data_IF_972409267650
#
_entry.id   IF_972409267650
#
_cell.length_a   1.000
_cell.length_b   1.000
_cell.length_c   1.000
_cell.angle_alpha   90.00
_cell.angle_beta   90.00
_cell.angle_gamma   90.00
#
_symmetry.space_group_name_H-M   'P 1'
#
loop_
_entity.id
_entity.type
_entity.pdbx_description
1 polymer ?
#
# COMPACT_ATOMS: atom_id res chain seq x y z
N UNK A 1 -15.19 57.05 71.87
CA UNK A 1 -14.89 55.38 72.21
C UNK A 1 -15.39 55.33 70.84
N UNK A 2 -14.44 54.08 70.19
CA UNK A 2 -12.95 53.17 70.99
C UNK A 2 -13.03 52.01 70.87
N UNK A 3 -12.77 51.19 69.79
CA UNK A 3 -11.83 50.04 69.75
C UNK A 3 -11.87 49.18 68.05
N UNK A 4 -10.59 49.89 67.98
CA UNK A 4 -9.61 49.24 66.28
C UNK A 4 -9.64 47.88 66.93
N UNK A 5 -9.86 46.95 65.89
CA UNK A 5 -8.80 45.68 65.99
C UNK A 5 -8.08 45.45 65.20
N UNK A 6 -6.67 45.81 64.96
CA UNK A 6 -5.71 45.52 64.12
C UNK A 6 -5.40 44.25 64.23
N UNK A 7 -5.13 43.40 63.08
CA UNK A 7 -4.87 42.27 62.84
C UNK A 7 -2.75 42.23 62.69
N UNK A 8 -1.95 41.22 63.47
CA UNK A 8 -0.63 41.43 63.66
C UNK A 8 -0.33 41.11 62.10
N UNK A 9 0.65 42.04 62.17
CA UNK A 9 1.89 42.17 60.61
C UNK A 9 2.53 40.80 61.30
N UNK A 10 3.03 39.75 60.37
CA UNK A 10 4.06 38.68 61.00
C UNK A 10 5.09 39.30 60.93
N UNK A 11 5.80 38.74 61.97
CA UNK A 11 7.33 38.79 62.49
C UNK A 11 8.21 38.56 61.84
N UNK A 12 9.14 38.88 61.56
CA UNK A 12 10.34 38.40 60.44
C UNK A 12 11.38 37.55 61.75
N UNK A 13 10.59 36.29 61.49
CA UNK A 13 11.51 34.92 62.50
C UNK A 13 12.87 34.71 61.10
N UNK A 14 14.36 34.72 61.76
CA UNK A 14 15.15 33.97 60.87
C UNK A 14 14.60 32.50 60.55
N UNK A 15 14.35 32.35 59.01
CA UNK A 15 14.80 31.04 58.74
C UNK A 15 15.76 30.04 59.22
N UNK A 16 15.51 29.16 60.08
CA UNK A 16 16.25 28.27 60.85
C UNK A 16 17.46 27.90 59.50
N UNK A 17 18.84 27.91 60.08
CA UNK A 17 19.72 27.36 58.90
C UNK A 17 19.18 25.77 58.75
N UNK A 18 19.49 25.73 57.51
CA UNK A 18 18.74 24.20 57.07
C UNK A 18 20.32 23.63 57.33
N UNK A 19 20.34 22.87 58.17
CA UNK A 19 21.28 21.48 58.56
C UNK A 19 21.67 21.05 57.55
N UNK A 20 22.16 20.83 55.99
CA UNK A 20 22.79 19.83 55.09
C UNK A 20 23.16 18.64 55.62
N UNK A 21 23.03 18.20 56.37
CA UNK A 21 23.17 16.80 57.06
C UNK A 21 22.28 15.66 57.30
N UNK A 22 20.93 16.05 57.29
CA UNK A 22 20.03 14.55 57.86
C UNK A 22 18.96 14.99 56.56
N UNK A 23 19.11 14.02 55.78
CA UNK A 23 18.35 13.96 54.35
C UNK A 23 17.05 13.43 54.56
N UNK A 24 15.87 14.70 54.90
CA UNK A 24 14.55 14.23 54.76
C UNK A 24 14.44 13.73 53.43
N UNK A 25 13.81 12.71 53.05
CA UNK A 25 13.31 12.07 51.92
C UNK A 25 12.00 13.21 51.53
N UNK A 26 12.40 14.18 50.55
CA UNK A 26 11.07 14.62 50.07
C UNK A 26 10.12 13.40 49.86
N UNK A 27 8.63 13.06 49.94
CA UNK A 27 7.63 12.25 49.83
C UNK A 27 7.14 12.26 48.29
N UNK A 28 7.71 10.95 48.22
CA UNK A 28 7.55 10.62 46.63
C UNK A 28 6.22 10.64 45.93
N UNK A 29 5.92 12.03 45.55
CA UNK A 29 4.51 11.60 44.77
C UNK A 29 3.76 10.63 44.96
N UNK A 30 2.16 10.45 45.09
CA UNK A 30 1.89 9.22 45.09
C UNK A 30 1.93 9.07 43.96
N UNK A 31 1.89 7.56 43.64
CA UNK A 31 1.96 6.78 41.67
C UNK A 31 0.24 7.03 42.10
N UNK A 32 -0.24 8.52 41.19
CA UNK A 32 -1.39 8.40 40.43
C UNK A 32 -1.51 6.83 39.61
N UNK A 33 -2.11 5.95 39.59
CA UNK A 33 -2.53 4.69 38.39
C UNK A 33 -3.74 5.71 37.84
N UNK A 34 -2.97 6.16 36.77
CA UNK A 34 -3.85 6.27 35.96
C UNK A 34 -4.40 5.44 34.91
N UNK A 35 -5.40 4.92 34.71
CA UNK A 35 -5.96 3.93 33.75
C UNK A 35 -4.95 3.86 32.28
N UNK A 36 -4.43 2.99 31.62
CA UNK A 36 -3.83 3.12 30.42
C UNK A 36 -4.77 4.06 29.21
N UNK A 37 -4.25 4.40 28.69
CA UNK A 37 -4.79 5.05 27.16
C UNK A 37 -5.76 4.17 26.64
N UNK A 38 -6.92 4.11 26.10
CA UNK A 38 -7.65 3.58 24.95
C UNK A 38 -7.00 2.92 24.34
N UNK A 39 -7.14 1.89 23.64
CA UNK A 39 -6.19 1.65 22.35
C UNK A 39 -6.80 2.56 21.36
N UNK A 40 -5.72 2.41 20.50
CA UNK A 40 -6.11 3.50 19.50
C UNK A 40 -7.56 2.60 18.46
N UNK A 41 -8.54 3.71 18.12
CA UNK A 41 -9.43 2.94 17.20
C UNK A 41 -9.02 2.35 15.62
N UNK A 42 -8.95 1.10 15.59
CA UNK A 42 -8.77 0.34 14.71
C UNK A 42 -9.56 1.02 13.29
N UNK A 43 -9.36 1.25 12.32
CA UNK A 43 -10.01 2.13 10.96
C UNK A 43 -10.91 1.09 10.46
N UNK A 44 -12.35 1.08 10.54
CA UNK A 44 -13.20 0.47 9.96
C UNK A 44 -12.43 0.42 8.04
N UNK A 45 -12.21 -1.02 7.36
CA UNK A 45 -11.87 -1.23 6.27
C UNK A 45 -13.05 -1.23 5.44
N UNK A 46 -13.26 -0.66 4.50
CA UNK A 46 -14.44 -0.16 3.51
C UNK A 46 -13.90 -0.19 2.07
N UNK A 47 -12.93 0.72 2.10
CA UNK A 47 -12.18 0.85 0.25
C UNK A 47 -11.96 -1.18 0.07
N UNK A 48 -11.01 -2.27 0.75
CA UNK A 48 -10.66 -2.65 0.17
C UNK A 48 -11.66 -3.93 -0.11
N UNK A 49 -12.63 -3.80 0.79
CA UNK A 49 -14.22 -4.68 -0.11
C UNK A 49 -14.89 -3.70 -1.01
N UNK A 50 -14.58 -2.74 -0.89
CA UNK A 50 -14.81 -1.96 -2.31
C UNK A 50 -14.22 -2.12 -3.17
N UNK A 51 -12.85 -2.02 -3.51
CA UNK A 51 -11.89 -2.87 -4.82
C UNK A 51 -12.33 -4.34 -4.49
N UNK A 52 -12.69 -5.21 -3.94
CA UNK A 52 -12.62 -6.39 -4.01
C UNK A 52 -14.11 -6.60 -4.83
N UNK A 53 -15.16 -5.78 -4.62
CA UNK A 53 -15.96 -5.98 -5.60
C UNK A 53 -16.45 -5.68 -6.99
N UNK A 54 -15.50 -4.17 -6.65
CA UNK A 54 -15.20 -3.84 -8.17
C UNK A 54 -14.46 -4.60 -9.15
N UNK A 55 -13.81 -5.27 -8.70
CA UNK A 55 -12.49 -6.50 -9.67
C UNK A 55 -13.73 -7.61 -10.10
N UNK A 56 -14.48 -8.20 -9.07
CA UNK A 56 -15.28 -9.09 -9.40
C UNK A 56 -16.63 -8.41 -10.32
N UNK A 57 -16.83 -7.65 -10.08
CA UNK A 57 -17.78 -6.97 -10.83
C UNK A 57 -17.87 -6.64 -12.69
N UNK A 58 -16.29 -5.73 -12.25
CA UNK A 58 -15.76 -5.89 -13.94
C UNK A 58 -15.41 -7.19 -14.49
N UNK A 59 -15.38 -8.31 -13.49
CA UNK A 59 -14.76 -9.66 -14.44
C UNK A 59 -15.85 -10.29 -15.07
N UNK A 60 -17.28 -9.92 -14.11
CA UNK A 60 -18.59 -10.44 -14.71
C UNK A 60 -18.90 -9.50 -15.21
N UNK A 61 -18.92 -8.87 -15.59
CA UNK A 61 -19.04 -7.72 -16.67
C UNK A 61 -18.23 -7.98 -18.32
N UNK A 62 -16.94 -7.82 -18.01
CA UNK A 62 -15.93 -8.88 -19.13
C UNK A 62 -16.58 -9.83 -19.41
N UNK A 63 -16.87 -11.14 -18.61
CA UNK A 63 -17.97 -12.30 -19.48
C UNK A 63 -18.69 -12.04 -20.21
N UNK A 64 -19.50 -11.01 -19.55
CA UNK A 64 -20.45 -10.72 -20.46
C UNK A 64 -20.44 -10.50 -22.11
N UNK A 65 -19.22 -9.38 -21.64
CA UNK A 65 -18.74 -9.14 -23.01
C UNK A 65 -18.15 -10.12 -24.01
N UNK A 66 -17.57 -10.90 -23.12
CA UNK A 66 -16.91 -11.83 -23.80
C UNK A 66 -18.04 -12.81 -24.97
N UNK A 67 -19.03 -13.14 -24.16
CA UNK A 67 -19.92 -13.84 -24.66
C UNK A 67 -19.41 -15.22 -25.96
N UNK A 68 -18.55 -16.34 -25.01
CA UNK A 68 -18.10 -17.21 -25.65
C UNK A 68 -18.61 -18.19 -27.10
N UNK A 69 -20.04 -18.25 -26.54
CA UNK A 69 -20.99 -19.13 -27.84
C UNK A 69 -21.51 -18.63 -28.77
N UNK A 70 -21.22 -16.85 -29.07
CA UNK A 70 -21.69 -16.48 -29.68
C UNK A 70 -20.61 -16.70 -31.00
N UNK A 71 -19.48 -16.75 -30.57
CA UNK A 71 -18.21 -16.89 -31.64
C UNK A 71 -17.85 -18.73 -31.88
N UNK A 72 -17.69 -19.33 -30.99
CA UNK A 72 -17.62 -20.80 -30.73
C UNK A 72 -18.66 -21.29 -30.21
N UNK A 73 -19.85 -21.96 -30.66
CA UNK A 73 -20.71 -22.70 -30.10
C UNK A 73 -20.65 -23.95 -29.36
N UNK A 74 -19.62 -24.56 -29.94
CA UNK A 74 -18.71 -25.76 -30.02
C UNK A 74 -17.87 -25.76 -28.52
N UNK A 75 -16.93 -24.83 -28.46
CA UNK A 75 -15.66 -25.08 -27.63
C UNK A 75 -15.57 -24.48 -26.03
N UNK A 76 -16.79 -23.88 -26.21
CA UNK A 76 -17.28 -23.30 -24.79
C UNK A 76 -17.15 -24.25 -23.36
N UNK A 77 -16.20 -23.95 -22.13
CA UNK A 77 -16.31 -24.57 -21.10
C UNK A 77 -17.23 -23.98 -20.23
N UNK A 78 -18.02 -25.12 -19.48
CA UNK A 78 -19.35 -24.94 -18.88
C UNK A 78 -20.69 -23.93 -19.19
N UNK A 79 -20.76 -23.99 -21.05
CA UNK A 79 -21.65 -23.94 -21.46
C UNK A 79 -23.25 -24.31 -20.95
N UNK A 80 -23.88 -25.51 -20.84
CA UNK A 80 -25.37 -25.88 -20.12
C UNK A 80 -25.43 -25.22 -18.91
N UNK A 81 -24.22 -24.75 -17.79
CA UNK A 81 -24.26 -24.09 -17.11
C UNK A 81 -24.72 -22.84 -16.94
N UNK A 82 -23.33 -22.18 -17.50
CA UNK A 82 -23.48 -20.58 -17.57
C UNK A 82 -23.43 -20.02 -19.08
N UNK A 83 -24.28 -20.64 -19.55
CA UNK A 83 -24.89 -19.76 -20.86
C UNK A 83 -23.86 -18.83 -21.45
N UNK A 84 -24.29 -17.63 -21.64
CA UNK A 84 -23.26 -16.46 -22.22
C UNK A 84 -22.16 -16.69 -21.32
N UNK A 85 -22.08 -16.53 -19.95
CA UNK A 85 -21.35 -16.50 -19.09
C UNK A 85 -19.53 -17.73 -19.36
N UNK A 86 -19.80 -18.47 -19.92
CA UNK A 86 -18.92 -19.69 -20.50
C UNK A 86 -17.29 -19.19 -20.82
N UNK A 87 -16.65 -20.18 -20.25
CA UNK A 87 -15.22 -19.58 -20.26
C UNK A 87 -14.45 -20.26 -21.66
N UNK A 88 -13.75 -19.40 -22.33
CA UNK A 88 -12.73 -20.08 -23.72
C UNK A 88 -12.61 -21.61 -22.98
N UNK A 89 -11.83 -22.40 -24.88
CA UNK A 89 -10.93 -23.31 -24.50
C UNK A 89 -10.17 -23.46 -23.54
N UNK A 90 -9.25 -24.51 -23.05
CA UNK A 90 -8.12 -24.15 -21.88
C UNK A 90 -7.36 -24.15 -22.97
N UNK A 91 -7.38 -24.21 -23.97
CA UNK A 91 -6.14 -24.16 -25.08
C UNK A 91 -5.70 -22.91 -25.48
N UNK A 92 -6.99 -21.79 -25.44
CA UNK A 92 -6.66 -20.26 -25.36
C UNK A 92 -6.75 -19.27 -24.32
N UNK A 93 -7.28 -19.89 -22.83
CA UNK A 93 -6.97 -19.52 -21.95
C UNK A 93 -7.29 -20.34 -20.58
N UNK A 94 -5.94 -20.87 -20.29
CA UNK A 94 -5.83 -21.55 -19.16
C UNK A 94 -6.14 -21.30 -17.91
N UNK A 95 -6.44 -20.17 -17.89
CA UNK A 95 -7.36 -19.80 -16.55
C UNK A 95 -8.79 -19.99 -15.79
N UNK A 96 -9.45 -20.36 -17.02
CA UNK A 96 -10.99 -20.10 -17.37
C UNK A 96 -11.47 -18.79 -17.12
N UNK A 97 -11.51 -17.97 -18.51
CA UNK A 97 -11.79 -16.61 -18.84
C UNK A 97 -12.16 -16.66 -19.97
N UNK A 98 -12.47 -14.80 -20.22
CA UNK A 98 -12.33 -14.46 -21.22
C UNK A 98 -11.33 -14.36 -22.35
N UNK A 99 -11.33 -13.98 -23.96
CA UNK A 99 -10.75 -14.29 -24.73
C UNK A 99 -9.47 -12.67 -24.53
N UNK A 100 -8.50 -13.02 -24.90
CA UNK A 100 -7.46 -12.44 -25.31
C UNK A 100 -7.86 -10.71 -25.88
N UNK A 101 -8.73 -11.17 -27.17
CA UNK A 101 -9.53 -9.93 -27.78
C UNK A 101 -10.53 -9.33 -27.16
N UNK A 102 -10.98 -9.86 -26.23
CA UNK A 102 -12.24 -9.22 -25.25
C UNK A 102 -11.28 -8.54 -24.31
N UNK A 103 -10.75 -8.62 -23.06
CA UNK A 103 -9.34 -7.96 -22.35
C UNK A 103 -8.82 -6.96 -23.38
N UNK A 104 -7.66 -7.22 -24.19
CA UNK A 104 -7.70 -5.99 -25.08
C UNK A 104 -9.00 -4.88 -25.19
N UNK A 105 -9.66 -5.44 -25.96
CA UNK A 105 -11.12 -3.95 -25.97
C UNK A 105 -11.53 -3.48 -24.78
N UNK A 106 -11.51 -4.52 -23.60
CA UNK A 106 -12.20 -3.17 -22.47
C UNK A 106 -10.84 -2.66 -21.25
N UNK A 107 -9.88 -2.34 -22.14
CA UNK A 107 -8.85 -1.93 -21.67
C UNK A 107 -7.36 -2.76 -21.65
N UNK A 108 -7.14 -3.89 -21.70
CA UNK A 108 -5.83 -4.61 -21.02
C UNK A 108 -4.82 -3.88 -21.52
N UNK A 109 -3.84 -3.98 -20.68
CA UNK A 109 -2.19 -3.15 -20.89
C UNK A 109 -1.90 -4.27 -22.38
N UNK A 110 -1.63 -3.11 -23.05
CA UNK A 110 -0.46 -4.14 -24.55
C UNK A 110 0.09 -2.70 -25.09
N UNK A 111 1.70 -3.15 -25.49
CA UNK A 111 2.40 -1.72 -25.43
C UNK A 111 2.33 -0.93 -26.74
N UNK A 112 1.52 -1.59 -27.84
CA UNK A 112 1.18 -1.06 -29.28
C UNK A 112 0.35 0.37 -28.97
N UNK A 113 -0.90 -0.42 -28.39
CA UNK A 113 -2.30 0.71 -28.26
C UNK A 113 -1.80 1.80 -27.23
N UNK A 114 -1.04 1.60 -26.44
CA UNK A 114 -0.16 2.75 -24.82
C UNK A 114 0.47 3.54 -25.74
N UNK A 115 1.69 3.15 -26.47
CA UNK A 115 2.82 3.89 -26.92
C UNK A 115 2.42 4.60 -28.64
N UNK A 116 1.41 3.66 -29.34
CA UNK A 116 1.25 3.98 -30.73
C UNK A 116 -0.36 4.86 -31.17
N UNK A 117 -0.91 4.28 -30.09
CA UNK A 117 -2.17 4.74 -29.97
C UNK A 117 -2.71 6.17 -29.30
N UNK A 118 -1.47 6.23 -28.53
CA UNK A 118 -1.73 6.92 -27.13
C UNK A 118 -2.53 6.88 -25.98
N UNK A 119 -2.68 5.32 -26.30
CA UNK A 119 -4.27 4.91 -24.76
C UNK A 119 -3.28 4.67 -23.56
N UNK A 120 -3.01 5.31 -23.09
CA UNK A 120 -2.27 5.70 -21.53
C UNK A 120 -3.06 5.21 -20.60
N UNK A 121 -4.02 5.58 -20.57
CA UNK A 121 -5.59 4.87 -19.62
C UNK A 121 -5.34 3.40 -19.28
N UNK A 122 -4.96 2.34 -20.58
CA UNK A 122 -4.77 1.26 -19.90
C UNK A 122 -3.74 0.79 -19.03
N UNK A 123 -3.00 1.82 -18.68
CA UNK A 123 -2.12 1.30 -17.38
C UNK A 123 -2.71 1.60 -16.06
N UNK A 124 -3.58 2.03 -16.27
CA UNK A 124 -4.74 2.13 -15.02
C UNK A 124 -5.80 1.08 -15.11
N UNK A 125 -6.59 0.75 -16.42
CA UNK A 125 -7.59 -0.13 -16.61
C UNK A 125 -7.34 -1.34 -16.23
N UNK A 126 -5.76 -1.86 -16.34
CA UNK A 126 -5.57 -3.04 -16.37
C UNK A 126 -5.54 -3.55 -15.27
N UNK A 127 -5.16 -2.55 -14.35
CA UNK A 127 -5.35 -3.23 -12.50
C UNK A 127 -6.76 -3.89 -12.55
N UNK A 128 -8.08 -3.35 -12.93
CA UNK A 128 -9.18 -4.15 -13.01
C UNK A 128 -9.41 -5.13 -13.84
N UNK A 129 -8.62 -5.46 -14.72
CA UNK A 129 -9.24 -6.39 -15.77
C UNK A 129 -8.50 -7.67 -15.32
N UNK A 130 -9.34 -9.27 -15.29
CA UNK A 130 -8.35 -10.25 -14.75
C UNK A 130 -8.42 -11.67 -15.73
N UNK A 131 -7.84 -12.28 -16.39
CA UNK A 131 -7.29 -13.01 -17.14
C UNK A 131 -8.21 -14.23 -17.07
N UNK A 132 -8.60 -14.73 -15.84
CA UNK A 132 -10.19 -15.84 -15.48
C UNK A 132 -10.23 -15.75 -14.21
N UNK A 133 -10.78 -16.58 -13.72
CA UNK A 133 -11.82 -16.87 -12.41
C UNK A 133 -10.45 -17.26 -11.65
N UNK A 134 -9.49 -18.38 -11.71
CA UNK A 134 -8.22 -18.63 -10.88
C UNK A 134 -7.29 -17.31 -10.75
N UNK A 135 -6.95 -16.74 -11.43
CA UNK A 135 -6.30 -15.17 -11.75
C UNK A 135 -7.11 -14.25 -10.45
N UNK A 136 -8.39 -14.16 -10.67
CA UNK A 136 -9.13 -13.38 -10.47
C UNK A 136 -9.42 -14.24 -8.23
N UNK A 137 -9.12 -14.86 -7.86
CA UNK A 137 -9.72 -15.56 -6.81
C UNK A 137 -8.15 -15.55 -6.01
N UNK A 138 -6.67 -15.60 -6.57
CA UNK A 138 -6.08 -15.64 -6.08
C UNK A 138 -4.96 -14.10 -5.63
N UNK A 139 -5.74 -13.14 -6.29
CA UNK A 139 -5.41 -11.69 -6.24
C UNK A 139 -6.90 -11.01 -5.24
N UNK A 140 -7.86 -11.77 -4.85
CA UNK A 140 -8.68 -11.03 -4.24
C UNK A 140 -8.66 -12.24 -2.90
N UNK A 141 -8.07 -13.12 -2.78
CA UNK A 141 -7.90 -13.47 -1.40
C UNK A 141 -6.21 -12.59 -0.68
N UNK A 142 -5.20 -12.78 -1.98
CA UNK A 142 -4.52 -11.51 -1.69
C UNK A 142 -5.08 -10.13 -0.71
N UNK A 143 -5.41 -9.78 -1.80
CA UNK A 143 -5.96 -8.25 -1.36
C UNK A 143 -6.59 -8.50 -0.31
N UNK A 144 -7.79 -9.20 -0.06
CA UNK A 144 -8.24 -9.22 1.54
C UNK A 144 -7.17 -9.49 2.94
N UNK A 145 -6.59 -10.67 2.23
CA UNK A 145 -5.22 -11.14 3.62
C UNK A 145 -4.37 -10.06 4.00
N UNK A 146 -4.01 -9.33 3.21
CA UNK A 146 -2.63 -8.24 3.06
C UNK A 146 -3.59 -6.99 3.18
N UNK A 147 -4.41 -6.31 1.89
CA UNK A 147 -5.35 -5.10 2.19
C UNK A 147 -5.88 -4.92 3.15
N UNK A 148 -6.89 -5.86 3.90
CA UNK A 148 -7.19 -4.95 5.31
C UNK A 148 -6.55 -4.90 6.28
N UNK A 149 -5.66 -5.71 6.75
CA UNK A 149 -4.68 -4.96 7.46
C UNK A 149 -4.10 -4.40 7.62
N UNK A 150 -3.55 -3.58 6.38
CA UNK A 150 -2.96 -2.32 6.33
C UNK A 150 -4.25 -1.37 5.89
N UNK A 151 -5.07 -1.28 5.15
CA UNK A 151 -6.52 -0.72 5.80
C UNK A 151 -6.65 0.13 6.84
N UNK A 152 -7.01 -1.32 8.00
CA UNK A 152 -7.13 -1.42 9.34
C UNK A 152 -5.54 0.10 9.68
N UNK A 153 -4.38 -0.24 10.07
CA UNK A 153 -3.56 0.42 10.36
C UNK A 153 -3.35 1.34 10.06
N UNK A 154 -3.41 1.92 8.81
CA UNK A 154 -2.98 3.16 7.84
C UNK A 154 -4.15 3.91 7.56
N UNK A 155 -5.11 3.31 7.20
CA UNK A 155 -6.91 3.76 6.94
C UNK A 155 -6.88 4.32 5.03
N UNK A 156 -7.96 4.09 4.59
CA UNK A 156 -8.01 4.03 3.29
C UNK A 156 -7.40 5.07 2.27
N UNK A 157 -7.39 5.93 2.68
CA UNK A 157 -6.62 7.28 2.12
C UNK A 157 -5.05 7.07 1.41
N UNK A 158 -4.34 6.36 2.41
CA UNK A 158 -2.91 5.82 2.29
C UNK A 158 -2.83 4.56 1.22
N UNK A 159 -4.16 3.55 1.48
CA UNK A 159 -3.95 2.16 0.70
C UNK A 159 -4.51 2.12 -0.03
N UNK A 160 -5.29 2.94 -0.92
CA UNK A 160 -5.95 3.66 -1.61
C UNK A 160 -4.80 3.93 -3.11
N UNK A 161 -4.22 5.34 -2.31
CA UNK A 161 -3.11 5.49 -3.18
C UNK A 161 -2.27 4.74 -3.64
N UNK A 162 -1.50 3.79 -2.64
CA UNK A 162 -0.70 2.60 -2.43
C UNK A 162 -1.06 2.15 -3.79
N UNK A 163 -2.36 1.93 -3.74
CA UNK A 163 -2.49 0.20 -4.31
C UNK A 163 -2.46 1.17 -6.06
N UNK A 164 -3.13 2.23 -5.76
CA UNK A 164 -2.97 2.51 -7.55
C UNK A 164 -1.66 3.30 -7.88
N UNK A 165 -0.66 3.79 -7.21
CA UNK A 165 -0.18 4.19 -7.81
C UNK A 165 0.93 3.25 -7.73
N UNK A 166 1.06 2.01 -7.12
CA UNK A 166 1.90 0.49 -7.49
C UNK A 166 1.30 -0.17 -8.45
N UNK A 167 0.00 -0.25 -8.14
CA UNK A 167 -0.41 -0.39 -10.25
C UNK A 167 0.46 0.00 -11.35
N UNK A 168 -0.14 1.48 -11.12
CA UNK A 168 0.54 2.12 -12.26
C UNK A 168 2.17 1.97 -12.50
N UNK A 169 2.58 1.68 -11.25
CA UNK A 169 4.07 1.35 -11.55
C UNK A 169 4.40 0.42 -11.94
N UNK A 170 3.68 -0.61 -11.66
CA UNK A 170 3.99 -1.71 -12.33
C UNK A 170 3.30 -1.75 -13.80
N UNK A 171 2.47 -1.13 -14.00
CA UNK A 171 2.07 -1.56 -15.54
C UNK A 171 2.98 -0.05 -16.38
N UNK A 172 3.89 0.65 -15.82
CA UNK A 172 4.78 1.40 -16.69
C UNK A 172 6.30 0.18 -16.85
N UNK A 173 6.70 -0.16 -15.66
CA UNK A 173 7.80 -1.10 -16.18
C UNK A 173 7.21 -2.36 -17.14
N UNK A 174 6.03 -2.67 -16.71
CA UNK A 174 5.96 -3.65 -17.82
C UNK A 174 6.09 -3.38 -19.17
N UNK A 175 5.27 -2.18 -19.49
CA UNK A 175 4.93 -1.70 -20.90
C UNK A 175 6.46 -1.43 -20.92
N UNK A 176 7.26 -0.68 -20.46
CA UNK A 176 9.15 -0.76 -20.75
C UNK A 176 9.91 -1.59 -21.08
N UNK A 177 8.95 -2.90 -20.93
CA UNK A 177 10.19 -4.14 -20.94
C UNK A 177 9.47 -5.23 -21.79
N UNK A 178 8.02 -4.90 -22.04
CA UNK A 178 7.33 -5.86 -22.90
C UNK A 178 8.13 -5.70 -24.69
N UNK A 179 8.43 -6.85 -25.51
CA UNK A 179 9.29 -6.48 -26.41
C UNK A 179 7.94 -7.03 -27.56
N UNK A 180 8.51 -6.35 -28.39
CA UNK A 180 6.97 -6.39 -29.89
C UNK A 180 6.58 -8.12 -30.08
N UNK A 181 5.37 -8.04 -29.23
CA UNK A 181 4.40 -9.28 -29.56
C UNK A 181 3.40 -8.61 -28.52
N UNK A 182 2.35 -9.90 -29.18
CA UNK A 182 0.82 -9.88 -28.77
C UNK A 182 0.86 -10.06 -27.55
N UNK A 183 1.22 -9.28 -26.42
CA UNK A 183 1.30 -9.74 -25.05
C UNK A 183 0.66 -8.79 -24.50
N UNK A 184 -0.79 -9.25 -24.02
CA UNK A 184 -1.91 -8.52 -22.62
C UNK A 184 -1.33 -8.74 -21.87
N UNK A 185 -1.35 -7.67 -20.77
CA UNK A 185 -0.94 -8.05 -19.35
C UNK A 185 -2.23 -7.50 -18.68
N UNK A 186 -3.18 -7.93 -17.44
CA UNK A 186 -4.27 -7.32 -16.78
C UNK A 186 -3.77 -8.37 -15.19
N UNK A 187 -4.53 -7.56 -14.56
CA UNK A 187 -4.72 -7.92 -13.02
C UNK A 187 -4.09 -7.15 -12.01
N UNK A 188 -4.88 -7.17 -10.72
CA UNK A 188 -4.70 -6.11 -9.76
C UNK A 188 -3.19 -6.57 -8.87
N UNK A 189 -1.84 -7.54 -9.49
CA UNK A 189 -1.26 -8.24 -8.82
C UNK A 189 -0.31 -7.34 -8.96
N UNK A 190 -0.03 -6.19 -9.91
CA UNK A 190 1.17 -5.22 -9.31
C UNK A 190 0.97 -4.48 -8.47
N UNK A 191 -0.19 -4.08 -8.00
CA UNK A 191 -0.57 -3.31 -6.85
C UNK A 191 -0.59 -4.08 -5.72
N UNK A 192 -1.15 -5.62 -6.05
CA UNK A 192 -0.93 -6.09 -4.86
C UNK A 192 0.89 -6.55 -4.14
N UNK A 193 1.79 -6.50 -5.06
CA UNK A 193 3.28 -6.68 -4.80
C UNK A 193 3.62 -5.48 -4.84
N UNK A 194 2.66 -4.28 -4.95
CA UNK A 194 3.30 -2.81 -4.36
C UNK A 194 2.76 -2.80 -2.80
N UNK A 195 1.61 -3.43 -2.12
CA UNK A 195 1.38 -3.22 -1.10
C UNK A 195 2.53 -4.49 -0.37
N UNK A 196 2.78 -5.77 -1.00
CA UNK A 196 3.78 -6.59 -0.20
C UNK A 196 5.23 -5.53 0.09
N UNK A 197 5.42 -4.77 -0.45
CA UNK A 197 6.58 -3.83 -1.08
C UNK A 197 6.24 -2.64 0.36
N UNK A 198 5.57 -2.06 0.40
CA UNK A 198 5.02 -1.28 1.56
C UNK A 198 5.25 -1.81 2.52
N UNK A 199 4.82 -2.88 2.82
CA UNK A 199 4.77 -3.77 4.13
C UNK A 199 6.29 -3.85 4.70
N UNK A 200 7.55 -4.30 3.52
CA UNK A 200 8.86 -4.09 3.89
C UNK A 200 9.53 -3.11 4.24
N UNK A 201 8.64 -1.90 3.69
CA UNK A 201 9.40 -0.52 3.95
C UNK A 201 9.16 -0.04 5.13
N UNK A 202 7.71 -0.55 5.88
CA UNK A 202 7.28 -0.51 6.66
C UNK A 202 8.17 -1.00 8.41
N UNK A 203 8.26 -2.20 7.36
CA UNK A 203 8.57 -3.47 9.01
C UNK A 203 10.60 -2.82 9.06
N UNK A 204 10.70 -2.47 8.09
CA UNK A 204 12.39 -1.65 7.88
C UNK A 204 12.26 -0.24 9.02
N UNK A 205 11.20 -0.01 8.66
CA UNK A 205 11.40 1.92 9.08
C UNK A 205 10.91 1.62 10.80
N UNK A 206 10.21 0.67 11.13
CA UNK A 206 9.57 0.56 12.52
C UNK A 206 10.43 -0.73 12.79
N UNK A 207 11.55 -1.30 12.45
CA UNK A 207 12.24 -2.56 13.32
C UNK A 207 12.14 -2.50 14.54
N UNK A 208 12.24 -1.57 15.23
CA UNK A 208 12.08 -1.60 17.20
C UNK A 208 10.86 -2.29 17.46
N UNK A 209 9.86 -1.92 16.79
CA UNK A 209 8.26 -2.49 17.55
C UNK A 209 7.77 -3.79 16.90
N UNK A 210 8.34 -4.18 16.52
CA UNK A 210 8.17 -5.84 16.08
C UNK A 210 8.97 -6.63 16.63
N UNK A 211 8.35 -7.67 17.63
CA UNK A 211 8.99 -8.14 18.76
C UNK A 211 9.73 -9.44 17.82
N UNK A 212 9.01 -10.30 16.26
CA UNK A 212 9.22 -11.04 15.61
C UNK A 212 9.90 -10.88 14.27
N UNK A 213 10.46 -9.46 14.19
CA UNK A 213 10.83 -8.74 12.90
C UNK A 213 11.58 -10.17 11.80
N UNK A 214 11.97 -10.79 12.09
CA UNK A 214 13.58 -11.93 11.65
C UNK A 214 12.13 -12.62 10.74
N UNK A 215 11.57 -13.54 11.47
CA UNK A 215 10.15 -14.20 11.10
C UNK A 215 9.61 -13.43 9.87
N UNK A 216 9.08 -12.11 10.26
CA UNK A 216 8.30 -11.17 9.54
C UNK A 216 8.53 -11.15 8.31
N UNK A 217 10.08 -10.41 8.46
CA UNK A 217 10.86 -10.18 7.27
C UNK A 217 10.98 -11.40 6.67
N UNK A 218 11.89 -12.78 6.75
CA UNK A 218 11.62 -13.89 6.24
C UNK A 218 10.30 -14.03 5.30
N UNK A 219 9.24 -14.41 6.25
CA UNK A 219 8.36 -15.26 5.72
C UNK A 219 7.53 -14.08 4.08
N UNK A 220 7.91 -12.58 4.68
CA UNK A 220 7.41 -11.67 3.42
C UNK A 220 8.31 -11.87 2.20
N UNK A 221 9.59 -11.77 2.12
CA UNK A 221 10.64 -12.25 1.25
C UNK A 221 10.60 -13.54 0.95
N UNK A 222 9.93 -14.71 1.42
CA UNK A 222 9.64 -16.09 0.78
C UNK A 222 8.40 -15.77 0.12
N UNK A 223 7.55 -15.13 0.49
CA UNK A 223 6.33 -15.02 -0.13
C UNK A 223 6.64 -14.00 -1.63
N UNK A 224 7.01 -13.20 -1.43
CA UNK A 224 7.51 -12.22 -2.70
C UNK A 224 8.16 -13.33 -3.74
N UNK A 225 9.10 -13.90 -2.83
CA UNK A 225 10.71 -14.79 -4.07
C UNK A 225 9.29 -15.79 -4.96
N UNK A 226 8.63 -16.98 -3.77
CA UNK A 226 7.77 -17.80 -4.71
C UNK A 226 6.31 -17.05 -5.28
N UNK A 227 6.19 -15.86 -5.70
CA UNK A 227 4.66 -15.75 -6.39
C UNK A 227 6.03 -15.29 -7.73
N UNK A 228 6.89 -14.65 -7.04
CA UNK A 228 7.75 -14.29 -8.97
C UNK A 228 8.28 -15.50 -9.43
N UNK A 229 8.49 -16.25 -8.25
CA UNK A 229 8.93 -17.89 -9.41
C UNK A 229 7.95 -18.44 -9.88
N UNK A 230 6.58 -18.45 -9.21
CA UNK A 230 5.33 -19.13 -9.61
C UNK A 230 5.23 -18.10 -10.72
N UNK A 231 5.67 -17.13 -11.58
CA UNK A 231 5.57 -15.99 -12.25
C UNK A 231 6.11 -16.47 -13.36
N UNK A 232 7.50 -16.96 -13.56
CA UNK A 232 8.64 -17.32 -14.31
C UNK A 232 8.21 -18.21 -14.75
N UNK A 233 7.34 -19.52 -13.93
CA UNK A 233 7.11 -20.76 -14.54
C UNK A 233 5.63 -20.78 -15.43
N UNK A 234 4.87 -20.45 -14.70
CA UNK A 234 3.56 -19.87 -15.46
C UNK A 234 3.17 -18.94 -16.81
N UNK A 235 3.43 -19.85 -18.33
CA UNK A 235 3.81 -18.20 -19.10
C UNK A 235 2.66 -17.17 -19.21
N UNK A 236 2.72 -16.31 -19.65
CA UNK A 236 1.58 -15.51 -19.45
C UNK A 236 1.01 -14.33 -17.86
N UNK A 237 2.16 -14.95 -17.45
CA UNK A 237 2.32 -13.62 -15.91
C UNK A 237 3.78 -13.04 -16.32
N UNK A 238 2.94 -11.63 -16.05
CA UNK A 238 3.88 -10.43 -15.90
C UNK A 238 4.68 -10.39 -15.00
N UNK A 239 5.98 -10.66 -14.94
CA UNK A 239 6.70 -10.63 -13.65
C UNK A 239 7.29 -8.90 -13.52
N UNK A 240 7.10 -8.14 -15.11
CA UNK A 240 7.63 -7.41 -14.94
C UNK A 240 6.70 -6.14 -14.11
N UNK A 241 5.40 -6.41 -14.36
CA UNK A 241 4.52 -5.68 -13.49
C UNK A 241 4.77 -5.95 -11.85
N UNK A 242 4.98 -7.35 -11.72
CA UNK A 242 5.15 -7.42 -10.35
C UNK A 242 6.04 -6.92 -9.50
N UNK A 243 7.71 -6.97 -10.35
CA UNK A 243 8.81 -6.02 -9.90
C UNK A 243 8.47 -4.48 -9.79
N UNK A 244 7.86 -3.94 -10.93
CA UNK A 244 7.31 -2.64 -11.02
C UNK A 244 6.69 -2.32 -10.04
N UNK A 245 5.38 -2.84 -9.17
CA UNK A 245 4.80 -3.25 -8.28
C UNK A 245 5.55 -2.81 -7.30
N UNK A 246 6.41 -3.73 -6.69
CA UNK A 246 6.88 -4.57 -5.48
C UNK A 246 8.03 -2.62 -5.66
N UNK A 247 8.90 -2.06 -6.30
CA UNK A 247 9.62 -1.16 -6.19
C UNK A 247 9.13 -0.01 -5.82
N UNK A 248 7.68 0.67 -6.73
CA UNK A 248 6.97 1.40 -6.44
C UNK A 248 6.39 1.30 -5.26
N UNK A 249 5.65 0.39 -4.62
CA UNK A 249 5.23 0.17 -3.69
C UNK A 249 6.17 0.35 -2.11
N UNK A 250 7.41 0.00 -2.14
CA UNK A 250 8.21 -0.14 -1.42
C UNK A 250 8.79 1.41 -1.29
N UNK A 251 9.19 2.19 -2.12
CA UNK A 251 9.12 3.28 -2.38
C UNK A 251 8.13 4.59 -1.58
N UNK A 252 6.80 3.93 -1.90
CA UNK A 252 5.34 4.74 -1.65
C UNK A 252 5.64 4.21 0.12
N UNK A 253 5.96 3.24 0.56
CA UNK A 253 5.39 2.88 1.48
C UNK A 253 6.06 3.71 2.98
N UNK A 254 7.87 3.96 2.48
CA UNK A 254 8.39 5.23 3.12
C UNK A 254 7.97 6.23 2.55
N UNK A 255 6.68 6.84 2.17
CA UNK A 255 6.36 8.09 1.40
C UNK A 255 5.24 8.30 2.71
N UNK A 256 4.33 7.17 2.21
CA UNK A 256 3.14 7.23 3.27
C UNK A 256 2.78 6.52 4.30
N UNK A 257 3.67 5.62 4.54
CA UNK A 257 3.53 4.55 5.74
C UNK A 257 4.17 5.06 7.08
N UNK A 258 5.09 6.07 6.73
CA UNK A 258 5.81 6.83 8.10
C UNK A 258 5.45 7.14 9.22
N UNK A 259 5.57 6.34 10.47
CA UNK A 259 4.56 6.46 11.69
C UNK A 259 5.58 7.67 12.69
N UNK A 260 4.94 8.25 13.12
CA UNK A 260 5.42 8.60 14.59
C UNK A 260 5.97 8.14 15.64
N UNK A 261 7.39 8.88 16.34
CA UNK A 261 7.40 8.07 17.25
C UNK A 261 6.58 7.92 18.52
N UNK A 262 6.56 6.68 19.00
CA UNK A 262 5.82 6.20 20.29
C UNK A 262 5.68 7.27 21.39
N UNK A 263 6.83 8.00 21.76
CA UNK A 263 6.84 9.12 22.47
C UNK A 263 6.18 10.61 22.48
N UNK A 264 5.74 10.50 20.99
CA UNK A 264 4.97 11.45 20.60
C UNK A 264 3.29 11.12 20.56
N UNK A 265 3.23 10.18 20.27
CA UNK A 265 1.84 9.75 20.58
C UNK A 265 1.42 9.70 21.95
N UNK A 266 1.90 9.04 22.44
CA UNK A 266 2.15 9.05 24.53
C UNK A 266 1.42 10.61 24.67
N UNK A 267 2.07 11.74 24.13
CA UNK A 267 1.26 13.20 24.87
C UNK A 267 -0.05 13.54 24.60
N UNK A 268 -0.38 12.69 23.71
CA UNK A 268 -2.45 12.70 23.80
C UNK A 268 -2.96 12.28 24.87
N UNK A 269 -2.09 11.49 25.74
CA UNK A 269 -2.85 10.80 26.91
C UNK A 269 -2.02 11.43 27.86
N UNK A 270 -1.67 12.29 28.22
CA UNK A 270 -0.31 12.78 29.17
C UNK A 270 -1.78 14.14 29.70
N UNK A 271 -1.92 13.74 31.13
CA UNK A 271 -3.07 14.89 31.74
C UNK A 271 -2.35 16.14 31.99
N UNK A 272 -2.93 17.31 31.67
CA UNK A 272 -2.98 18.73 32.24
C UNK A 272 -1.77 18.99 33.25
N UNK A 273 -0.39 19.47 33.36
CA UNK A 273 0.06 19.87 34.90
C UNK A 273 1.29 18.68 34.48
N UNK A 274 1.68 17.43 33.90
CA UNK A 274 2.91 16.66 33.37
C UNK A 274 4.36 18.06 32.84
N UNK A 275 5.16 18.12 33.45
CA UNK A 275 6.26 18.84 32.84
C UNK A 275 6.93 18.37 31.84
N UNK A 276 6.71 17.76 30.14
CA UNK A 276 7.53 17.27 29.34
C UNK A 276 8.10 17.93 29.02
N UNK A 277 9.60 18.05 29.86
CA UNK A 277 10.77 18.60 29.60
C UNK A 277 11.89 18.19 28.70
N UNK A 278 11.32 16.82 27.62
CA UNK A 278 11.73 16.71 26.34
C UNK A 278 10.96 16.46 25.53
N UNK A 279 11.13 17.23 24.33
CA UNK A 279 10.16 17.51 23.03
C UNK A 279 11.04 16.54 21.89
N UNK A 280 10.85 15.34 22.32
CA UNK A 280 10.84 13.86 21.56
C UNK A 280 10.67 14.56 19.85
N UNK A 281 11.25 14.54 18.45
CA UNK A 281 10.62 14.93 17.19
C UNK A 281 9.17 13.99 16.87
N UNK A 282 8.55 14.24 16.37
CA UNK A 282 7.76 13.29 16.23
C UNK A 282 8.32 11.78 14.99
N UNK A 283 9.36 12.75 14.05
CA UNK A 283 9.89 11.68 13.54
C UNK A 283 11.40 11.71 13.45
N UNK A 284 12.17 10.21 13.28
CA UNK A 284 13.46 10.49 13.43
C UNK A 284 14.40 10.82 12.22
N UNK A 285 15.43 11.58 12.33
CA UNK A 285 16.29 11.84 11.45
C UNK A 285 16.16 11.05 10.38
N UNK A 286 16.36 9.83 10.40
CA UNK A 286 16.59 8.71 9.55
C UNK A 286 15.28 8.56 8.78
N UNK A 287 14.23 8.66 9.47
CA UNK A 287 12.74 8.48 8.62
C UNK A 287 12.36 9.92 7.67
N UNK A 288 13.13 10.73 7.70
CA UNK A 288 13.20 12.10 7.35
C UNK A 288 14.09 11.58 5.46
N UNK A 289 15.12 11.94 6.17
CA UNK A 289 16.08 11.01 4.95
C UNK A 289 15.59 9.92 4.10
N UNK A 290 15.05 8.67 4.75
CA UNK A 290 14.20 7.76 3.54
C UNK A 290 13.42 8.36 2.95
N UNK A 291 12.30 9.63 3.80
CA UNK A 291 11.42 9.92 3.27
C UNK A 291 11.43 10.74 1.81
N UNK A 292 12.28 12.31 2.08
CA UNK A 292 12.69 12.84 0.60
C UNK A 292 13.52 11.61 -0.17
N UNK A 293 14.11 11.08 0.19
CA UNK A 293 15.08 10.09 -1.03
C UNK A 293 14.14 9.01 -1.87
N UNK A 294 12.91 8.53 -1.19
CA UNK A 294 12.55 7.67 -1.75
C UNK A 294 11.04 8.56 -2.71
N UNK A 295 10.74 9.87 -2.21
CA UNK A 295 9.71 10.74 -3.13
C UNK A 295 10.42 10.98 -4.31
N UNK A 296 12.35 11.83 -4.10
CA UNK A 296 12.69 12.02 -5.65
C UNK A 296 12.86 10.52 -6.03
N UNK A 297 13.32 9.24 -5.65
CA UNK A 297 13.61 8.25 -6.64
C UNK A 297 12.49 8.10 -6.85
N UNK A 298 10.77 8.20 -6.48
CA UNK A 298 9.85 7.74 -7.00
C UNK A 298 9.29 9.14 -8.24
N UNK A 299 9.31 9.88 -8.16
CA UNK A 299 9.00 11.09 -8.65
C UNK A 299 10.04 11.00 -10.13
N UNK A 300 11.23 11.20 -9.83
CA UNK A 300 12.29 10.55 -10.99
C UNK A 300 11.81 9.78 -11.68
N UNK A 301 11.81 8.17 -11.22
CA UNK A 301 11.46 6.89 -11.80
C UNK A 301 10.25 7.12 -12.52
N UNK A 302 8.96 7.92 -12.22
CA UNK A 302 7.84 7.77 -13.08
C UNK A 302 8.11 8.81 -13.94
N UNK A 303 8.70 10.16 -13.68
CA UNK A 303 9.37 11.37 -15.23
C UNK A 303 9.95 10.30 -15.78
N UNK A 304 11.22 9.75 -15.80
CA UNK A 304 11.85 9.07 -16.81
C UNK A 304 11.32 7.34 -17.46
N UNK A 305 10.50 7.19 -16.40
CA UNK A 305 9.94 5.95 -17.45
C UNK A 305 8.63 6.55 -18.29
N UNK A 306 7.91 7.26 -18.34
CA UNK A 306 7.42 8.12 -18.78
C UNK A 306 7.62 8.77 -19.93
N UNK A 307 8.60 9.13 -19.86
CA UNK A 307 9.91 10.32 -20.86
C UNK A 307 10.30 8.55 -22.01
N UNK A 308 10.77 8.02 -21.24
CA UNK A 308 10.79 6.98 -22.53
C UNK A 308 9.93 6.31 -22.99
N UNK A 309 8.75 6.07 -22.50
CA UNK A 309 7.96 5.46 -23.43
C UNK A 309 7.82 6.10 -24.24
N UNK A 310 7.33 7.29 -24.09
CA UNK A 310 6.99 8.48 -25.36
C UNK A 310 7.64 8.54 -26.07
N UNK A 311 8.94 9.49 -25.36
CA UNK A 311 10.05 9.83 -26.45
C UNK A 311 10.86 8.78 -27.68
N UNK A 312 10.69 7.51 -27.28
CA UNK A 312 10.51 6.82 -28.23
C UNK A 312 10.15 6.53 -29.35
N UNK A 313 9.35 7.79 -29.50
CA UNK A 313 8.23 7.80 -30.89
C UNK A 313 9.26 9.09 -31.48
N UNK A 314 9.78 10.02 -30.97
CA UNK A 314 10.45 11.45 -31.69
C UNK A 314 11.32 11.26 -32.57
N UNK A 315 12.19 9.58 -32.12
CA UNK A 315 13.30 8.88 -32.99
C UNK A 315 12.55 8.07 -34.33
N UNK A 316 11.53 7.42 -33.98
CA UNK A 316 10.77 6.95 -35.29
C UNK A 316 9.71 7.93 -36.45
N UNK A 317 9.95 8.74 -36.22
CA UNK A 317 8.97 9.79 -37.00
C UNK A 317 10.17 10.78 -37.58
N UNK A 318 11.42 10.23 -37.52
CA UNK A 318 12.43 10.86 -38.56
C UNK A 318 12.28 10.68 -40.12
N UNK A 319 11.58 11.53 -40.75
CA UNK A 319 11.80 10.48 -42.33
C UNK A 319 13.60 10.44 -42.79
N UNK A 320 14.39 9.93 -42.76
CA UNK A 320 15.48 10.07 -43.47
C UNK A 320 15.34 9.79 -45.24
#
# INVERSE_FOLDING_TARGET
MGKSSASPSPSSSPLPALDIEKGTKMPRPAHHHFPPPPPPKQWFSWLVPLIFLANVGLFVYTMYVNNCPSKEPKGCILYPLLGRFSFQPLKENRFLGPSLITLEKLGGLERKLVVEDAQGWRMISCVWLHAGVLHLATNMLSLIVVGIGLEQEFGFLKIGALYVLSGFGGSLLSTLTISDGLKISVGASGALFGLLGAMLSELITNWTIYANKCTALFTLVIVVVINLAIGLLIPHVDNSAHIGGFISGFLLGFVLLIRPQFGYVSRRYIPDGYDVKHKKSKHKSYQYCLWVTALILLVAGYASGMAKLFNGQHLKNIPF
#
